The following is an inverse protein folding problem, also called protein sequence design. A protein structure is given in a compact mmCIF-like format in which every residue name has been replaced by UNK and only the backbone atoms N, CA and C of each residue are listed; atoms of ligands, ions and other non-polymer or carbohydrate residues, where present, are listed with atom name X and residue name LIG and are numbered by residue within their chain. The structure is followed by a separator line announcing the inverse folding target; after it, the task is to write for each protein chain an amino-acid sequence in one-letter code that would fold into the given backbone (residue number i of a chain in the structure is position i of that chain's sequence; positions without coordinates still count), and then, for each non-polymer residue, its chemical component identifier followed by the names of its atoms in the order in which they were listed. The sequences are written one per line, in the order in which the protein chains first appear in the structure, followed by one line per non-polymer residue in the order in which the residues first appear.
data_IF_889138446337
#
_entry.id   IF_889138446337
#
_cell.length_a   1.000
_cell.length_b   1.000
_cell.length_c   1.000
_cell.angle_alpha   90.00
_cell.angle_beta   90.00
_cell.angle_gamma   90.00
#
_symmetry.space_group_name_H-M   'P 1'
#
loop_
_entity.id
_entity.type
_entity.pdbx_description
1 polymer ?
#
# COMPACT_ATOMS: atom_id res chain seq x y z
N UNK A 1 4.38 14.52 -13.22
CA UNK A 1 5.53 13.78 -13.51
C UNK A 1 5.62 12.70 -12.47
N UNK A 2 6.22 11.69 -12.60
CA UNK A 2 6.69 10.70 -11.67
C UNK A 2 8.03 11.56 -10.67
N UNK A 3 8.09 11.41 -9.57
CA UNK A 3 9.42 12.07 -8.71
C UNK A 3 10.46 11.64 -9.12
N UNK A 4 11.53 11.94 -9.02
CA UNK A 4 13.36 11.67 -9.19
C UNK A 4 13.37 11.00 -8.55
N UNK A 5 14.48 10.00 -8.25
CA UNK A 5 15.06 9.51 -7.45
C UNK A 5 16.16 10.22 -6.69
N UNK A 6 15.93 10.22 -5.46
CA UNK A 6 16.68 11.16 -3.66
C UNK A 6 15.71 12.23 -3.80
N UNK A 7 14.74 12.55 -4.33
CA UNK A 7 13.29 13.70 -3.88
C UNK A 7 13.39 13.38 -3.01
N UNK A 8 12.59 14.01 -1.88
CA UNK A 8 12.15 13.74 -0.76
C UNK A 8 10.51 13.30 -0.67
N UNK A 9 10.25 12.39 -0.38
CA UNK A 9 8.69 11.50 -0.78
C UNK A 9 7.86 12.77 0.15
N UNK A 10 6.90 13.36 -1.02
CA UNK A 10 5.33 13.82 -0.44
C UNK A 10 4.83 13.41 0.61
N UNK A 11 4.42 13.83 1.69
CA UNK A 11 3.78 13.38 2.82
C UNK A 11 2.05 13.30 2.23
N UNK A 12 1.67 12.18 3.01
CA UNK A 12 0.08 11.87 2.93
C UNK A 12 -0.34 11.62 3.53
N UNK A 13 -2.01 11.86 4.38
CA UNK A 13 -2.67 10.98 5.28
C UNK A 13 -3.74 10.25 4.46
N UNK A 14 -4.05 8.77 4.58
CA UNK A 14 -5.01 8.09 3.79
C UNK A 14 -5.28 6.64 4.14
N UNK A 15 -6.71 6.92 4.14
CA UNK A 15 -7.59 5.49 5.07
C UNK A 15 -7.14 4.45 4.40
N UNK A 16 -6.83 3.55 5.80
CA UNK A 16 -6.60 2.01 5.01
C UNK A 16 -8.11 1.25 5.06
N UNK A 17 -7.42 -0.50 4.93
CA UNK A 17 -9.16 -1.44 4.96
C UNK A 17 -9.73 -1.10 6.11
N UNK A 18 -9.28 -0.05 7.25
CA UNK A 18 -10.27 -0.41 8.57
C UNK A 18 -10.19 1.03 8.85
N UNK A 19 -10.10 1.88 7.84
CA UNK A 19 -10.49 3.23 7.94
C UNK A 19 -9.83 4.07 8.90
N UNK A 20 -8.63 3.66 9.26
CA UNK A 20 -7.34 4.07 10.42
C UNK A 20 -6.58 5.20 9.36
N UNK A 21 -6.40 6.26 9.94
CA UNK A 21 -5.05 7.30 9.16
C UNK A 21 -3.55 6.45 9.42
N UNK A 22 -3.05 6.39 7.71
CA UNK A 22 -2.27 5.80 8.27
C UNK A 22 -1.04 7.13 7.14
N UNK A 23 -0.05 7.49 8.36
CA UNK A 23 0.73 8.81 7.54
C UNK A 23 1.59 8.68 6.80
N UNK A 24 2.32 8.78 6.15
CA UNK A 24 4.10 8.88 5.31
C UNK A 24 4.54 9.08 6.57
N UNK A 25 4.45 10.15 7.14
CA UNK A 25 5.28 10.81 7.95
C UNK A 25 5.75 10.23 9.22
N UNK A 26 4.22 9.06 9.81
CA UNK A 26 4.84 8.33 10.52
C UNK A 26 5.93 6.93 10.49
N UNK A 27 6.21 6.66 9.52
CA UNK A 27 7.74 5.85 9.57
C UNK A 27 8.55 6.67 9.39
N UNK A 28 8.62 7.87 8.84
CA UNK A 28 10.27 8.49 9.13
C UNK A 28 11.38 8.57 9.76
N UNK A 29 12.66 8.21 9.68
CA UNK A 29 13.35 7.09 10.69
C UNK A 29 13.08 6.09 11.47
N UNK A 30 12.61 5.26 11.17
CA UNK A 30 11.85 4.25 11.60
C UNK A 30 12.18 3.04 11.00
N UNK A 31 11.45 3.32 10.20
CA UNK A 31 11.23 2.07 8.73
C UNK A 31 10.94 2.38 7.70
N UNK A 32 12.12 1.49 6.70
CA UNK A 32 11.71 2.24 5.04
C UNK A 32 9.97 1.75 4.83
N UNK A 33 9.82 2.17 3.53
CA UNK A 33 8.89 2.12 3.14
C UNK A 33 8.24 1.79 1.70
N UNK A 34 8.10 0.80 1.27
CA UNK A 34 7.55 0.63 -0.26
C UNK A 34 6.10 0.78 -0.99
N UNK A 35 6.31 1.52 -1.18
CA UNK A 35 4.26 1.78 -1.98
C UNK A 35 4.38 1.28 -3.32
N UNK A 36 3.59 0.28 -3.11
CA UNK A 36 2.87 0.10 -4.26
C UNK A 36 1.61 0.62 -5.06
N UNK A 37 1.52 1.04 -5.94
CA UNK A 37 0.55 2.24 -6.97
C UNK A 37 0.28 1.27 -8.02
N UNK A 38 -1.39 0.64 -7.75
CA UNK A 38 -2.05 -0.12 -8.95
C UNK A 38 -3.19 0.51 -8.79
N UNK A 39 -3.62 -0.29 -10.20
CA UNK A 39 -4.55 0.38 -10.61
C UNK A 39 -6.09 0.56 -9.92
N UNK A 40 -6.51 -0.58 -9.46
CA UNK A 40 -7.77 -1.06 -9.41
C UNK A 40 -7.90 -2.64 -8.33
N UNK A 41 -8.76 -2.77 -7.50
CA UNK A 41 -8.77 -3.97 -6.55
C UNK A 41 -9.30 -5.25 -8.00
N UNK A 42 -9.42 -6.07 -7.44
CA UNK A 42 -10.43 -6.91 -8.18
C UNK A 42 -10.09 -7.45 -10.14
N UNK A 43 -8.67 -6.52 -10.02
CA UNK A 43 -8.26 -6.39 -11.60
C UNK A 43 -7.36 -7.64 -11.54
N UNK A 44 -7.33 -8.75 -12.48
CA UNK A 44 -6.22 -9.79 -12.99
C UNK A 44 -5.44 -9.86 -12.71
N UNK A 45 -4.41 -8.87 -13.10
CA UNK A 45 -3.33 -8.26 -13.06
C UNK A 45 -2.66 -7.85 -11.81
N UNK A 46 -3.31 -7.25 -11.15
CA UNK A 46 -3.21 -6.60 -9.87
C UNK A 46 -3.18 -7.66 -8.79
N UNK A 47 -4.31 -8.58 -8.74
CA UNK A 47 -4.62 -9.76 -8.08
C UNK A 47 -3.31 -10.41 -7.59
N UNK A 48 -2.72 -10.79 -8.91
CA UNK A 48 -1.33 -11.38 -9.22
C UNK A 48 -0.47 -10.71 -8.59
N UNK A 49 0.17 -9.39 -8.84
CA UNK A 49 0.85 -8.48 -7.90
C UNK A 49 0.91 -8.18 -6.85
N UNK A 50 -0.01 -8.64 -6.21
CA UNK A 50 -0.43 -8.45 -4.91
C UNK A 50 -0.19 -9.84 -3.91
N UNK A 51 -0.49 -11.36 -4.84
CA UNK A 51 -0.11 -12.42 -4.72
C UNK A 51 1.44 -12.31 -4.21
N UNK A 52 2.18 -12.00 -5.18
CA UNK A 52 3.65 -11.78 -5.43
C UNK A 52 4.25 -10.99 -3.88
N UNK A 53 3.13 -9.91 -4.28
CA UNK A 53 3.82 -9.14 -2.81
C UNK A 53 3.49 -9.56 -1.40
N UNK A 54 2.71 -10.67 -1.19
CA UNK A 54 2.27 -11.53 0.07
C UNK A 54 3.93 -12.75 0.17
N UNK A 55 4.08 -13.05 -1.20
CA UNK A 55 5.27 -14.31 -1.37
C UNK A 55 6.13 -13.61 -0.46
N UNK A 56 6.34 -12.59 -1.06
CA UNK A 56 7.78 -11.88 -0.66
C UNK A 56 7.43 -10.84 0.30
N UNK A 57 6.78 -10.83 1.38
CA UNK A 57 7.09 -10.23 2.30
C UNK A 57 7.81 -10.12 3.58
N UNK A 58 8.43 -11.67 3.75
CA UNK A 58 9.19 -12.18 4.47
C UNK A 58 10.82 -11.20 4.33
N UNK A 59 10.94 -10.86 2.88
CA UNK A 59 12.07 -10.63 2.29
C UNK A 59 11.88 -8.82 2.35
N UNK A 60 10.61 -8.21 2.23
CA UNK A 60 10.84 -6.85 2.35
C UNK A 60 10.73 -6.67 4.18
N UNK A 61 10.39 -7.42 5.22
CA UNK A 61 10.42 -7.61 6.52
C UNK A 61 11.85 -7.62 7.06
N UNK A 62 12.55 -8.55 6.10
CA UNK A 62 14.00 -8.82 6.42
C UNK A 62 15.02 -7.47 5.98
N UNK A 63 14.38 -6.66 4.85
CA UNK A 63 15.17 -4.90 4.97
C UNK A 63 14.34 -4.30 5.91
N UNK A 64 13.64 -3.90 6.74
CA UNK A 64 13.04 -3.35 7.56
C UNK A 64 12.36 -2.70 6.89
N UNK A 65 11.70 -2.72 5.96
CA UNK A 65 10.72 -2.50 4.94
C UNK A 65 8.99 -2.61 5.29
N UNK A 66 8.44 -1.48 5.56
CA UNK A 66 6.82 -1.20 5.19
C UNK A 66 6.16 -1.81 4.08
N UNK A 67 5.62 -2.42 3.60
CA UNK A 67 4.81 -2.32 2.02
C UNK A 67 3.14 -1.46 2.52
N UNK A 68 3.22 -0.73 1.25
CA UNK A 68 1.54 0.01 1.64
C UNK A 68 1.26 0.07 -0.08
N UNK A 69 0.37 -0.53 0.04
CA UNK A 69 -0.47 -0.68 -1.10
C UNK A 69 -1.63 0.63 -1.70
N UNK A 70 -1.62 1.47 -2.75
CA UNK A 70 -2.43 2.44 -2.96
C UNK A 70 -3.50 2.64 -4.09
N UNK A 71 -4.03 2.37 -3.78
CA UNK A 71 -5.47 2.60 -4.94
C UNK A 71 -6.34 3.80 -5.39
N UNK A 72 -7.29 3.84 -6.26
CA UNK A 72 -8.51 4.74 -6.33
C UNK A 72 -9.02 3.94 -5.92
N UNK A 73 -9.45 2.67 -4.93
CA UNK A 73 -10.59 2.25 -4.84
C UNK A 73 -11.25 2.49 -3.17
N UNK A 74 -12.07 2.45 -2.57
CA UNK A 74 -12.33 2.90 -1.81
C UNK A 74 -11.98 1.82 -0.58
N UNK A 75 -11.98 2.39 1.49
CA UNK A 75 -11.73 1.30 2.18
C UNK A 75 -12.07 0.34 1.98
N UNK A 76 -13.57 0.39 2.02
CA UNK A 76 -14.53 -0.81 1.71
C UNK A 76 -14.61 -2.24 0.32
N UNK A 77 -13.59 -1.84 -0.78
CA UNK A 77 -13.29 -2.38 -1.29
C UNK A 77 -11.71 -3.45 -0.99
N UNK A 78 -10.99 -2.13 -0.56
CA UNK A 78 -9.83 -2.52 0.09
C UNK A 78 -10.07 -3.45 1.55
N UNK A 79 -10.90 -3.67 1.97
CA UNK A 79 -11.11 -4.64 2.82
C UNK A 79 -11.86 -5.87 2.48
N UNK A 80 -12.75 -5.90 1.25
CA UNK A 80 -12.91 -7.50 1.10
C UNK A 80 -12.08 -8.26 0.11
N UNK A 81 -11.11 -6.77 -0.89
CA UNK A 81 -10.05 -7.52 -1.48
C UNK A 81 -9.01 -8.05 -0.50
N UNK A 82 -8.62 -7.24 0.48
CA UNK A 82 -7.49 -7.73 1.32
C UNK A 82 -7.86 -9.34 2.37
N UNK A 83 -9.16 -9.20 2.90
CA UNK A 83 -9.69 -10.71 3.00
C UNK A 83 -9.63 -11.50 2.31
N UNK A 84 -10.41 -11.26 1.06
CA UNK A 84 -10.28 -12.44 -0.13
C UNK A 84 -8.85 -13.21 -0.74
N UNK A 85 -7.88 -12.21 -0.68
CA UNK A 85 -6.72 -12.23 -1.27
C UNK A 85 -5.84 -12.59 -0.06
N UNK A 86 -5.59 -12.72 1.60
CA UNK A 86 -5.08 -12.76 2.13
C UNK A 86 -4.10 -11.57 2.36
N UNK A 87 -4.06 -10.40 1.69
CA UNK A 87 -3.25 -9.33 2.06
C UNK A 87 -2.95 -8.99 2.94
N UNK A 88 -1.83 -9.05 4.06
CA UNK A 88 -1.21 -8.59 5.20
C UNK A 88 -1.23 -7.46 5.80
N UNK A 89 -0.39 -6.32 4.43
CA UNK A 89 -0.42 -5.07 4.77
C UNK A 89 -1.60 -4.21 4.45
N UNK A 90 -1.25 -2.89 4.90
CA UNK A 90 -2.06 -1.59 4.48
C UNK A 90 -2.58 -1.82 3.01
N UNK A 91 -3.84 -1.38 2.57
CA UNK A 91 -4.13 -0.98 1.12
C UNK A 91 -4.71 0.31 2.07
N UNK A 92 -4.34 1.62 1.32
CA UNK A 92 -4.50 2.71 1.54
C UNK A 92 -5.91 3.29 0.14
N UNK A 93 -6.69 3.83 0.57
CA UNK A 93 -7.87 4.44 0.08
C UNK A 93 -7.44 5.52 -0.58
N UNK A 94 -7.18 6.01 -2.11
CA UNK A 94 -6.70 7.28 -2.56
C UNK A 94 -8.15 7.53 -3.25
N UNK A 95 -9.67 7.18 -3.00
CA UNK A 95 -10.53 7.28 -3.58
C UNK A 95 -11.43 8.34 -3.75
N UNK A 96 -11.05 9.37 -2.85
CA UNK A 96 -11.42 10.82 -3.11
C UNK A 96 -10.53 12.03 -2.85
N UNK A 97 -10.83 13.47 -3.54
CA UNK A 97 -10.26 14.64 -3.23
C UNK A 97 -10.42 14.80 -1.58
#
# INVERSE_FOLDING_TARGET
MALSVGSAAPDFALKDQNQKDVKLSDYRGKKNVVIVFYPLDWSPVCTNEHACFVSDLKRFEALDAQVLGISVDSAWSHKAFAEKMGIPYPLLADFQP
#
